data_IF_608358446753
#
_entry.id   IF_608358446753
#
_cell.length_a   1.000
_cell.length_b   1.000
_cell.length_c   1.000
_cell.angle_alpha   90.00
_cell.angle_beta   90.00
_cell.angle_gamma   90.00
#
_symmetry.space_group_name_H-M   'P 1'
#
loop_
_entity.id
_entity.type
_entity.pdbx_description
1 polymer ?
#
# COMPACT_ATOMS: atom_id res chain seq x y z
N UNK A 1 -11.44 -20.38 20.15
CA UNK A 1 -11.76 -21.03 18.71
C UNK A 1 -13.07 -20.15 18.26
N UNK A 2 -14.29 -19.46 18.79
CA UNK A 2 -15.13 -19.07 17.93
C UNK A 2 -15.13 -17.73 17.63
N UNK A 3 -14.19 -17.18 17.94
CA UNK A 3 -13.84 -15.57 17.57
C UNK A 3 -12.83 -15.87 15.69
N UNK A 4 -12.15 -17.15 15.98
CA UNK A 4 -11.73 -17.24 14.27
C UNK A 4 -12.31 -17.77 13.26
N UNK A 5 -13.25 -18.48 14.02
CA UNK A 5 -14.33 -18.78 12.48
C UNK A 5 -15.18 -18.02 12.17
N UNK A 6 -15.24 -17.17 13.44
CA UNK A 6 -16.44 -15.84 12.84
C UNK A 6 -15.10 -14.52 12.14
N UNK A 7 -14.23 -14.43 12.18
CA UNK A 7 -13.11 -13.74 11.26
C UNK A 7 -13.10 -14.24 10.14
N UNK A 8 -12.79 -15.38 9.96
CA UNK A 8 -12.64 -16.31 8.46
C UNK A 8 -14.09 -16.50 7.80
N UNK A 9 -15.22 -16.32 8.65
CA UNK A 9 -16.82 -16.47 7.56
C UNK A 9 -16.42 -14.74 7.78
N UNK A 10 -16.68 -13.62 8.13
CA UNK A 10 -17.02 -12.08 7.86
C UNK A 10 -15.52 -12.14 6.65
N UNK A 11 -14.56 -12.57 6.58
CA UNK A 11 -13.47 -12.29 5.33
C UNK A 11 -14.00 -12.96 4.55
N UNK A 12 -14.65 -14.41 4.07
CA UNK A 12 -15.11 -15.31 3.19
C UNK A 12 -16.36 -14.25 2.61
N UNK A 13 -17.53 -13.59 3.91
CA UNK A 13 -18.89 -13.15 2.79
C UNK A 13 -18.35 -11.78 2.29
N UNK A 14 -17.25 -10.24 2.84
CA UNK A 14 -16.87 -9.46 2.48
C UNK A 14 -15.60 -10.25 1.20
N UNK A 15 -15.09 -10.96 1.45
CA UNK A 15 -14.51 -11.51 -0.60
C UNK A 15 -15.58 -11.52 -1.49
N UNK A 16 -16.57 -12.20 -1.18
CA UNK A 16 -18.09 -12.89 -1.81
C UNK A 16 -17.87 -11.52 -2.22
N UNK A 17 -19.00 -10.36 -1.40
CA UNK A 17 -18.83 -8.54 -1.86
C UNK A 17 -18.52 -8.35 -2.62
N UNK A 18 -17.08 -8.34 -1.97
CA UNK A 18 -16.41 -7.50 -3.33
C UNK A 18 -16.13 -7.91 -4.60
N UNK A 19 -16.56 -9.51 -4.96
CA UNK A 19 -16.38 -10.14 -5.82
C UNK A 19 -18.15 -9.83 -6.78
N UNK A 20 -18.44 -9.56 -6.26
CA UNK A 20 -19.97 -9.21 -7.04
C UNK A 20 -20.02 -7.72 -7.23
N UNK A 21 -19.39 -6.67 -6.87
CA UNK A 21 -19.24 -5.11 -6.57
C UNK A 21 -17.82 -4.98 -6.55
N UNK A 22 -17.53 -4.92 -8.62
CA UNK A 22 -16.05 -4.99 -8.83
C UNK A 22 -15.67 -3.33 -8.98
N UNK A 23 -16.90 -2.09 -8.79
CA UNK A 23 -16.96 -0.82 -8.80
C UNK A 23 -15.94 -0.30 -7.42
N UNK A 24 -16.55 -1.23 -6.64
CA UNK A 24 -16.22 -0.91 -4.94
C UNK A 24 -14.83 -1.62 -4.51
N UNK A 25 -14.67 -3.08 -4.44
CA UNK A 25 -13.63 -3.88 -4.58
C UNK A 25 -12.42 -2.69 -5.33
N UNK A 26 -12.18 -2.56 -6.64
CA UNK A 26 -11.35 -1.51 -7.24
C UNK A 26 -10.77 -0.47 -6.62
N UNK A 27 -11.46 0.49 -5.99
CA UNK A 27 -11.77 1.68 -5.22
C UNK A 27 -11.25 1.41 -3.48
N UNK A 28 -11.49 0.43 -3.11
CA UNK A 28 -10.80 -0.13 -1.70
C UNK A 28 -9.63 -0.49 -1.86
N UNK A 29 -9.23 -1.81 -2.88
CA UNK A 29 -7.77 -1.98 -3.21
C UNK A 29 -6.82 -0.65 -3.62
N UNK A 30 -7.25 0.50 -4.15
CA UNK A 30 -6.95 1.89 -4.58
C UNK A 30 -6.75 2.12 -3.19
N UNK A 31 -7.22 2.49 -1.94
CA UNK A 31 -7.63 3.03 -0.84
C UNK A 31 -6.38 2.23 0.06
N UNK A 32 -6.60 0.91 -0.16
CA UNK A 32 -5.54 0.33 0.70
C UNK A 32 -3.81 0.49 0.28
N UNK A 33 -3.81 0.87 -0.95
CA UNK A 33 -2.17 0.98 -1.61
C UNK A 33 -1.67 2.40 -1.25
N UNK A 34 -3.30 3.63 -1.36
CA UNK A 34 -2.83 4.95 -0.77
C UNK A 34 -2.18 5.10 0.93
N UNK A 35 -3.02 4.01 1.59
CA UNK A 35 -2.89 3.68 2.67
C UNK A 35 -1.24 3.44 3.17
N UNK A 36 -1.12 1.97 2.63
CA UNK A 36 0.39 1.88 2.63
C UNK A 36 1.14 2.55 2.21
N UNK A 37 1.28 3.48 1.54
CA UNK A 37 2.27 4.40 0.74
C UNK A 37 2.15 5.50 1.95
N UNK A 38 1.01 6.23 2.61
CA UNK A 38 1.09 6.91 4.15
C UNK A 38 1.87 6.17 5.33
N UNK A 39 1.64 4.88 5.32
CA UNK A 39 1.75 4.69 6.60
C UNK A 39 3.56 4.20 6.41
N UNK A 40 3.87 3.95 5.00
CA UNK A 40 5.33 3.50 4.67
C UNK A 40 5.70 4.84 4.76
N UNK A 41 5.15 6.33 4.50
CA UNK A 41 6.22 7.39 4.52
C UNK A 41 6.13 7.84 5.93
N UNK A 42 4.94 7.70 7.21
CA UNK A 42 5.01 8.12 8.21
C UNK A 42 6.06 7.02 9.01
N UNK A 43 6.17 5.92 8.22
CA UNK A 43 7.22 5.09 9.40
C UNK A 43 6.28 4.26 10.43
N UNK A 44 5.14 4.14 10.70
CA UNK A 44 4.29 3.70 11.46
C UNK A 44 4.27 1.76 11.02
N UNK A 45 4.92 1.84 10.29
CA UNK A 45 4.21 0.08 9.61
C UNK A 45 5.76 -0.60 10.22
N UNK A 46 5.65 -1.51 10.18
CA UNK A 46 7.10 -2.68 10.72
C UNK A 46 7.96 -2.68 9.88
N UNK A 47 9.38 -2.76 9.72
CA UNK A 47 9.98 -2.35 8.60
C UNK A 47 9.78 -4.01 7.74
N UNK A 48 9.69 -4.90 8.28
CA UNK A 48 9.62 -6.01 7.83
C UNK A 48 8.10 -6.76 6.73
N UNK A 49 7.16 -5.38 6.86
CA UNK A 49 5.72 -5.54 6.47
C UNK A 49 5.96 -4.34 5.38
N UNK A 50 6.65 -3.65 5.39
CA UNK A 50 7.28 -2.45 4.17
C UNK A 50 8.44 -3.03 3.26
N UNK A 51 9.27 -3.89 4.00
CA UNK A 51 9.83 -4.76 3.07
C UNK A 51 9.07 -5.74 1.69
N UNK A 52 7.76 -6.63 2.42
CA UNK A 52 7.43 -7.35 2.19
C UNK A 52 5.91 -6.61 1.01
N UNK A 53 5.54 -5.65 1.19
CA UNK A 53 4.88 -5.08 0.82
C UNK A 53 5.84 -4.29 -0.74
N UNK A 54 6.74 -4.16 -0.56
CA UNK A 54 8.16 -3.37 -1.32
C UNK A 54 8.17 -4.59 -2.49
N UNK A 55 8.36 -5.48 -1.87
CA UNK A 55 8.67 -6.90 -2.50
C UNK A 55 7.46 -6.77 -3.96
N UNK A 56 6.20 -7.41 -3.00
CA UNK A 56 5.20 -7.48 -3.95
C UNK A 56 4.50 -6.30 -5.27
N UNK A 57 4.91 -5.21 -4.59
CA UNK A 57 4.77 -3.75 -5.84
C UNK A 57 5.82 -3.68 -6.57
N UNK A 58 7.18 -4.39 -6.68
CA UNK A 58 7.82 -4.55 -7.95
C UNK A 58 7.23 -5.37 -8.76
N UNK A 59 6.42 -6.23 -8.76
CA UNK A 59 5.43 -7.02 -9.99
C UNK A 59 4.39 -6.08 -10.03
N UNK A 60 3.96 -5.71 -8.99
CA UNK A 60 2.11 -4.76 -9.42
C UNK A 60 2.00 -3.59 -9.36
N UNK A 61 2.79 -3.02 -8.70
CA UNK A 61 2.76 -1.27 -8.51
C UNK A 61 2.99 -0.68 -9.84
N UNK A 62 3.08 -0.91 -10.70
CA UNK A 62 2.78 -0.63 -12.44
C UNK A 62 0.95 -0.65 -12.76
N UNK A 63 0.84 -1.99 -12.08
CA UNK A 63 -0.76 -1.85 -12.41
C UNK A 63 -1.54 -0.89 -11.18
N UNK A 64 -1.24 -0.85 -10.27
CA UNK A 64 -2.04 0.12 -9.13
C UNK A 64 -1.75 1.64 -9.64
N UNK A 65 -0.83 1.42 -9.72
CA UNK A 65 -0.85 3.26 -10.41
C UNK A 65 -1.86 3.33 -11.66
N UNK A 66 -1.63 2.51 -12.65
CA UNK A 66 -2.24 2.82 -13.61
C UNK A 66 -3.97 2.83 -13.41
N UNK A 67 -4.27 1.76 -12.62
CA UNK A 67 -5.49 1.51 -12.25
C UNK A 67 -5.96 3.11 -11.07
N UNK A 68 -5.30 3.51 -10.22
CA UNK A 68 -5.49 4.90 -9.22
C UNK A 68 -5.43 5.46 -10.51
N UNK A 69 -4.81 6.14 -11.40
CA UNK A 69 -4.99 6.99 -12.59
C UNK A 69 -6.12 7.05 -13.27
N UNK A 70 -6.58 5.58 -13.74
CA UNK A 70 -7.92 6.03 -14.41
C UNK A 70 -8.77 6.13 -13.42
N UNK A 71 -9.02 5.72 -12.48
CA UNK A 71 -10.08 5.58 -11.35
C UNK A 71 -9.95 6.66 -10.93
N UNK A 72 -9.11 8.00 -11.29
CA UNK A 72 -9.10 9.53 -10.81
C UNK A 72 -9.85 10.05 -12.35
N UNK A 73 -9.52 9.66 -13.23
CA UNK A 73 -9.80 10.74 -14.53
C UNK A 73 -11.68 9.73 -14.59
N UNK A 74 -12.06 8.77 -14.44
CA UNK A 74 -13.30 8.27 -14.56
C UNK A 74 -14.48 8.95 -13.96
N UNK A 75 -13.79 8.98 -12.33
CA UNK A 75 -14.95 10.07 -11.36
C UNK A 75 -14.48 11.63 -11.25
N UNK A 76 -13.56 12.27 -12.07
CA UNK A 76 -13.36 13.72 -11.84
C UNK A 76 -13.64 14.62 -13.24
N UNK A 77 -13.18 13.46 -14.37
CA UNK A 77 -12.65 14.15 -15.78
C UNK A 77 -11.40 14.10 -15.91
N UNK A 78 -10.67 14.45 -16.89
CA UNK A 78 -10.05 14.80 -17.67
C UNK A 78 -9.35 16.27 -16.80
N UNK A 79 -10.00 16.93 -16.45
CA UNK A 79 -9.43 18.44 -15.42
C UNK A 79 -8.35 18.07 -14.07
N UNK A 80 -8.83 16.86 -13.50
CA UNK A 80 -7.79 16.15 -12.82
C UNK A 80 -6.96 15.29 -13.23
N UNK A 81 -6.42 15.83 -14.01
CA UNK A 81 -4.98 15.06 -14.34
C UNK A 81 -4.10 14.89 -13.62
N UNK A 82 -3.62 16.31 -12.96
CA UNK A 82 -2.49 16.79 -12.26
C UNK A 82 -2.74 16.35 -10.82
N UNK A 83 -3.91 16.12 -10.45
CA UNK A 83 -4.22 14.93 -9.30
C UNK A 83 -3.43 13.67 -9.54
N UNK A 84 -4.30 13.17 -10.77
CA UNK A 84 -4.22 11.61 -11.07
C UNK A 84 -2.65 11.58 -10.92
N UNK A 85 -1.62 12.32 -11.44
CA UNK A 85 -0.44 12.05 -11.51
C UNK A 85 0.12 12.23 -10.14
N UNK A 86 -0.36 13.35 -9.50
CA UNK A 86 0.40 12.99 -7.75
C UNK A 86 -0.22 11.88 -7.37
N UNK A 87 -0.80 11.50 -7.01
CA UNK A 87 -1.12 10.44 -6.55
C UNK A 87 -0.47 8.79 -6.70
N UNK A 88 -0.35 9.10 -8.27
CA UNK A 88 0.15 8.03 -8.82
C UNK A 88 1.88 8.09 -8.50
N UNK A 89 2.43 9.42 -8.33
CA UNK A 89 3.68 9.53 -7.92
C UNK A 89 3.57 9.01 -5.88
N UNK A 90 2.61 9.72 -5.36
CA UNK A 90 2.68 8.90 -4.15
C UNK A 90 2.64 7.85 -3.83
N UNK A 91 2.16 6.61 -4.58
CA UNK A 91 2.05 5.46 -4.57
C UNK A 91 3.36 5.03 -4.89
N UNK A 92 4.10 5.44 -5.36
CA UNK A 92 5.71 5.09 -5.66
C UNK A 92 6.45 5.13 -3.98
N UNK A 93 6.19 5.72 -2.78
CA UNK A 93 6.80 5.84 -1.45
C UNK A 93 6.32 4.26 -1.03
N UNK A 94 5.68 3.31 -1.33
CA UNK A 94 5.91 2.09 -0.51
C UNK A 94 6.49 1.28 -1.75
N UNK A 95 7.14 1.52 -3.04
CA UNK A 95 7.39 0.98 -3.40
C UNK A 95 9.29 1.28 -3.24
N UNK A 96 10.42 0.12 -3.52
CA UNK A 96 11.58 0.60 -3.93
C UNK A 96 12.10 1.30 -4.77
N UNK A 97 13.08 2.16 -3.90
CA UNK A 97 14.39 3.34 -4.38
C UNK A 97 14.77 2.63 -6.10
N UNK A 98 14.21 3.88 -7.42
CA UNK A 98 14.86 3.92 -8.45
C UNK A 98 15.35 4.59 -9.36
N UNK A 99 16.25 4.39 -10.37
CA UNK A 99 16.02 6.06 -10.93
C UNK A 99 14.56 7.21 -11.11
N UNK A 100 13.87 6.29 -11.85
CA UNK A 100 12.33 6.87 -11.52
C UNK A 100 11.92 6.74 -10.32
N UNK A 101 11.75 6.43 -9.28
CA UNK A 101 11.54 6.52 -7.99
C UNK A 101 12.83 7.03 -7.24
N UNK A 102 13.17 8.18 -7.23
CA UNK A 102 13.74 8.88 -6.18
C UNK A 102 13.51 8.94 -4.53
N UNK A 103 12.10 8.74 -4.39
CA UNK A 103 11.17 8.80 -3.23
C UNK A 103 10.67 7.40 -2.71
N UNK A 104 11.60 6.07 -3.44
CA UNK A 104 11.25 5.53 -2.99
C UNK A 104 12.18 4.38 -1.52
N UNK A 105 11.74 3.19 -0.99
CA UNK A 105 12.00 2.76 -0.21
C UNK A 105 13.61 2.21 -0.20
N UNK A 106 14.69 2.57 0.27
CA UNK A 106 16.34 2.29 -0.09
C UNK A 106 16.23 0.28 0.99
N UNK A 107 17.04 -0.09 0.61
CA UNK A 107 17.41 -1.55 1.43
C UNK A 107 18.38 -0.83 3.15
N UNK A 108 18.64 0.02 2.36
CA UNK A 108 19.65 0.41 3.48
C UNK A 108 18.60 1.37 5.16
N UNK A 109 17.60 1.91 4.17
CA UNK A 109 16.48 2.93 5.37
C UNK A 109 16.15 1.73 5.57
N UNK A 110 15.34 0.69 5.08
CA UNK A 110 14.44 -0.58 5.67
C UNK A 110 15.71 -1.37 7.00
N UNK A 111 16.25 -1.76 6.46
CA UNK A 111 17.56 -2.49 7.46
C UNK A 111 17.80 -1.71 8.90
N UNK A 112 18.12 0.17 8.52
CA UNK A 112 18.40 0.78 9.70
C UNK A 112 16.98 1.15 10.40
N UNK A 113 15.93 0.84 9.81
CA UNK A 113 14.46 0.93 10.79
C UNK A 113 14.28 -0.46 11.53
N UNK A 114 14.56 -1.52 10.83
CA UNK A 114 14.63 -2.52 11.43
C UNK A 114 15.26 -3.05 12.48
N UNK A 115 16.89 -2.07 12.82
CA UNK A 115 17.45 -2.15 14.14
C UNK A 115 17.02 -1.15 15.14
N UNK A 116 16.49 -0.09 14.76
CA UNK A 116 15.63 0.91 15.99
C UNK A 116 14.43 0.18 16.08
N UNK A 117 13.98 -0.71 15.39
CA UNK A 117 12.64 -1.48 16.08
C UNK A 117 13.31 -2.47 16.76
N UNK A 118 13.94 -3.74 16.59
CA UNK A 118 14.52 -3.92 17.33
C UNK A 118 15.31 -4.28 18.45
N UNK A 119 15.97 -2.52 18.45
CA UNK A 119 16.34 -1.71 19.78
C UNK A 119 15.51 -1.44 20.65
N UNK A 120 14.09 -1.16 20.00
CA UNK A 120 13.35 -0.45 21.04
C UNK A 120 12.31 -1.70 21.72
N UNK A 121 12.32 -2.97 20.89
CA UNK A 121 12.00 -3.64 21.70
C UNK A 121 12.41 -4.62 22.39
N UNK A 122 13.77 -4.74 22.52
CA UNK A 122 14.71 -5.24 23.46
C UNK A 122 15.09 -4.34 23.92
N UNK A 123 15.06 -2.94 23.84
CA UNK A 123 16.10 -2.08 25.02
C UNK A 123 14.54 -1.75 26.62
N UNK A 124 13.48 -1.79 26.16
CA UNK A 124 12.29 -1.32 27.28
C UNK A 124 12.29 -2.55 28.29
N UNK A 125 13.66 -3.44 28.64
CA UNK A 125 14.05 -3.93 29.84
C UNK A 125 14.56 -3.58 30.95
#
# INVERSE_FOLDING_TARGET
MKSIFSSRKAAWELQDWLTYHDGLRRRCLILIDLMWAEATRMEDLPPSEMKSAAEAKQATGHMNRQLLYREVLRLNGIWRIFLAIRLTYFLRRAEYFSWFNLGGLTKKRIALLEENWRERLLGDR
#
